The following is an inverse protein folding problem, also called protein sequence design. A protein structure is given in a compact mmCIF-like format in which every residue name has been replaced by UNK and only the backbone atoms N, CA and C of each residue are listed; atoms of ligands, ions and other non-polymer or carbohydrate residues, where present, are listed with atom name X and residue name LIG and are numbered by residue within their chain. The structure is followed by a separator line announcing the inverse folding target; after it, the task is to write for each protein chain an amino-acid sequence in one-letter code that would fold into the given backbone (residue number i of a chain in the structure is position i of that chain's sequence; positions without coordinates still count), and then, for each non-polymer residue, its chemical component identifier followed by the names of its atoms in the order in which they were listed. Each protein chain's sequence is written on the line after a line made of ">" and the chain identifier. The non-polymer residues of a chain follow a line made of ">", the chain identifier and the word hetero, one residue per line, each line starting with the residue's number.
data_IF_168023273235
#
_entry.id   IF_168023273235
#
_cell.length_a   1.000
_cell.length_b   1.000
_cell.length_c   1.000
_cell.angle_alpha   90.00
_cell.angle_beta   90.00
_cell.angle_gamma   90.00
#
_symmetry.space_group_name_H-M   'P 1'
#
loop_
_entity.id
_entity.type
_entity.pdbx_description
1 polymer ?
#
# COMPACT_ATOMS: atom_id res chain seq x y z
N UNK A 1 -5.86 -4.81 2.69
CA UNK A 1 -4.37 -5.48 2.20
C UNK A 1 -4.49 -7.14 3.74
N UNK A 2 -4.64 -6.50 4.96
CA UNK A 2 -4.52 -7.73 5.78
C UNK A 2 -5.64 -8.54 5.78
N UNK A 3 -6.57 -7.91 5.26
CA UNK A 3 -7.29 -9.32 5.11
C UNK A 3 -8.06 -10.00 4.03
N UNK A 4 -6.81 -9.84 2.85
CA UNK A 4 -6.69 -10.44 2.15
C UNK A 4 -5.87 -11.84 2.43
N UNK A 5 -4.83 -11.60 3.43
CA UNK A 5 -3.62 -12.44 3.98
C UNK A 5 -4.36 -13.59 5.32
N UNK A 6 -5.61 -12.20 5.65
CA UNK A 6 -6.62 -13.86 6.99
C UNK A 6 -7.24 -14.69 6.12
N UNK A 7 -7.97 -13.95 4.94
CA UNK A 7 -8.66 -15.02 4.22
C UNK A 7 -8.08 -16.37 3.65
N UNK A 8 -7.21 -15.28 2.97
CA UNK A 8 -5.98 -17.05 2.74
C UNK A 8 -5.41 -18.14 3.23
N UNK A 9 -4.99 -17.41 4.43
CA UNK A 9 -4.72 -18.12 5.61
C UNK A 9 -5.70 -18.91 6.09
N UNK A 10 -6.99 -18.57 6.88
CA UNK A 10 -8.19 -19.16 7.04
C UNK A 10 -8.73 -20.07 5.95
N UNK A 11 -8.42 -20.04 4.72
CA UNK A 11 -8.78 -21.13 3.29
C UNK A 11 -7.72 -22.26 3.86
N UNK A 12 -6.59 -21.95 4.24
CA UNK A 12 -5.55 -22.78 3.99
C UNK A 12 -4.41 -22.55 2.78
N UNK A 13 -4.90 -21.48 2.00
CA UNK A 13 -4.01 -21.15 1.04
C UNK A 13 -3.37 -19.98 1.33
N UNK A 14 -2.35 -19.99 -0.08
CA UNK A 14 -1.65 -19.07 -0.07
C UNK A 14 -1.94 -18.16 -1.14
N UNK A 15 -1.35 -16.13 -0.30
CA UNK A 15 -1.76 -14.97 -1.13
C UNK A 15 -0.17 -14.52 -1.95
N UNK A 16 -1.12 -15.14 -3.42
CA UNK A 16 -0.07 -15.18 -4.66
C UNK A 16 0.60 -14.38 -5.02
N UNK A 17 -0.07 -12.71 -4.47
CA UNK A 17 0.79 -11.65 -5.03
C UNK A 17 -0.27 -10.96 -4.88
N UNK A 18 -0.11 -9.29 -5.24
CA UNK A 18 -0.91 -8.22 -4.86
C UNK A 18 -0.54 -7.13 -6.14
N UNK A 19 -1.33 -6.36 -6.83
CA UNK A 19 -1.32 -5.12 -7.46
C UNK A 19 -1.26 -4.04 -7.05
N UNK A 20 -1.11 -2.93 -7.21
CA UNK A 20 -0.46 -1.65 -6.15
C UNK A 20 -0.37 -0.78 -7.77
N UNK A 21 -1.16 0.51 -7.40
CA UNK A 21 -0.49 1.75 -8.47
C UNK A 21 0.13 2.39 -7.75
N UNK A 22 1.47 3.07 -7.82
CA UNK A 22 2.69 3.75 -7.59
C UNK A 22 2.97 4.71 -8.74
N UNK A 23 3.84 5.47 -8.06
CA UNK A 23 4.95 6.38 -8.48
C UNK A 23 6.20 6.64 -7.46
N UNK A 24 7.47 6.72 -8.48
CA UNK A 24 8.91 7.46 -7.86
C UNK A 24 8.89 8.86 -7.68
N UNK A 25 8.09 9.62 -8.12
CA UNK A 25 7.27 10.71 -7.90
C UNK A 25 6.73 11.31 -6.37
N UNK A 26 7.64 12.14 -6.13
CA UNK A 26 7.15 12.75 -4.33
C UNK A 26 5.57 13.70 -4.37
N UNK A 27 4.70 12.36 -4.80
CA UNK A 27 3.19 13.12 -5.21
C UNK A 27 2.42 12.84 -3.90
N UNK A 28 1.34 13.95 -3.32
CA UNK A 28 0.34 13.65 -2.78
C UNK A 28 -1.15 13.39 -3.26
N UNK A 29 -0.89 12.04 -3.60
CA UNK A 29 -2.35 11.58 -4.52
C UNK A 29 -2.76 10.50 -3.43
N UNK A 30 -2.25 9.78 -2.13
CA UNK A 30 -2.94 9.45 -1.01
C UNK A 30 -2.83 9.67 -0.09
N UNK A 31 -4.03 9.34 1.19
CA UNK A 31 -3.90 10.72 2.69
C UNK A 31 -3.41 9.24 3.10
N UNK A 32 -2.75 9.44 4.22
CA UNK A 32 -2.39 8.31 5.23
C UNK A 32 -0.55 7.66 5.58
N UNK A 33 -0.63 6.60 5.43
CA UNK A 33 0.97 6.52 5.42
C UNK A 33 1.63 7.54 6.73
N UNK A 34 3.02 6.88 6.82
CA UNK A 34 3.91 6.96 7.99
C UNK A 34 3.68 8.68 8.35
N UNK A 35 3.94 9.47 7.90
CA UNK A 35 3.95 10.93 7.78
C UNK A 35 2.20 11.62 8.17
N UNK A 36 1.01 10.87 7.49
CA UNK A 36 0.07 11.22 8.49
C UNK A 36 -1.12 12.17 7.52
N UNK A 37 -0.42 12.01 5.93
CA UNK A 37 -0.64 12.86 4.56
C UNK A 37 -2.15 12.76 4.90
N UNK A 38 -2.74 14.13 5.14
CA UNK A 38 -4.35 14.73 4.91
C UNK A 38 -4.94 15.03 3.92
N UNK A 39 -6.31 15.57 3.83
CA UNK A 39 -7.21 15.68 2.43
C UNK A 39 -6.51 16.85 1.81
N UNK A 40 -6.01 17.94 3.39
CA UNK A 40 -5.25 19.04 2.86
C UNK A 40 -4.14 19.34 2.03
N UNK A 41 -3.52 17.92 2.23
CA UNK A 41 -2.02 17.80 1.21
C UNK A 41 -2.14 17.59 -0.21
N UNK A 42 -3.72 17.00 -0.04
CA UNK A 42 -3.47 16.40 -1.56
C UNK A 42 -3.67 17.21 -2.70
N UNK A 43 -3.79 18.55 -2.72
CA UNK A 43 -3.76 19.97 -3.22
C UNK A 43 -2.45 20.18 -3.84
N UNK A 44 -1.20 19.91 -2.84
CA UNK A 44 -0.02 20.16 -3.22
C UNK A 44 0.90 19.39 -4.36
N UNK A 45 0.58 18.16 -4.59
CA UNK A 45 1.44 17.32 -5.62
C UNK A 45 0.43 16.40 -6.06
N UNK A 46 -1.30 16.34 -6.46
CA UNK A 46 -1.98 15.88 -6.94
C UNK A 46 -1.74 15.74 -8.81
N UNK A 47 -1.12 14.28 -9.43
CA UNK A 47 -0.40 14.61 -10.81
C UNK A 47 -1.16 13.73 -11.71
N UNK A 48 -2.00 12.93 -10.98
CA UNK A 48 -2.90 11.40 -12.02
C UNK A 48 -3.92 12.05 -12.31
N UNK A 49 -3.62 11.77 -13.74
CA UNK A 49 -5.40 12.33 -14.48
C UNK A 49 -6.26 11.10 -14.30
N UNK A 50 -6.10 9.59 -13.14
CA UNK A 50 -6.52 8.87 -13.35
C UNK A 50 -6.91 8.86 -11.96
N UNK A 51 -6.36 7.18 -11.29
CA UNK A 51 -6.28 6.78 -10.19
C UNK A 51 -5.05 7.11 -9.47
N UNK A 52 -5.18 7.44 -7.95
CA UNK A 52 -4.47 8.00 -7.30
C UNK A 52 -3.65 7.50 -6.93
N UNK A 53 -2.08 7.47 -7.57
CA UNK A 53 -1.01 6.46 -6.87
C UNK A 53 -0.42 6.75 -5.36
N UNK A 54 0.39 5.80 -4.69
CA UNK A 54 1.45 5.68 -4.01
C UNK A 54 2.65 6.26 -4.18
N UNK A 55 2.96 7.64 -3.45
CA UNK A 55 4.03 7.91 -3.51
C UNK A 55 5.11 6.90 -2.61
N UNK A 56 6.15 7.31 -3.32
CA UNK A 56 7.92 6.25 -2.57
C UNK A 56 7.86 5.86 -1.73
N UNK A 57 7.47 6.58 -0.13
CA UNK A 57 7.35 6.42 0.73
C UNK A 57 6.12 5.39 1.16
N UNK A 58 5.09 5.52 0.90
CA UNK A 58 3.69 4.68 1.29
C UNK A 58 3.84 3.59 0.05
N UNK A 59 4.47 3.38 -0.68
CA UNK A 59 4.90 2.08 -1.28
C UNK A 59 6.16 1.19 -0.42
N UNK A 60 7.17 1.64 0.20
CA UNK A 60 7.98 0.83 0.64
C UNK A 60 7.51 0.68 2.19
N UNK A 61 6.68 1.23 2.89
CA UNK A 61 5.61 1.08 3.99
C UNK A 61 5.22 0.11 3.89
N UNK A 62 4.05 -0.13 2.68
CA UNK A 62 2.91 -1.48 1.97
C UNK A 62 3.85 -2.51 1.80
N UNK A 63 5.11 -2.50 1.10
CA UNK A 63 6.20 -3.53 0.81
C UNK A 63 6.95 -4.19 2.49
N UNK A 64 7.12 -3.68 3.19
CA UNK A 64 7.61 -4.04 4.74
C UNK A 64 5.97 -4.84 5.21
N UNK A 65 5.24 -4.04 5.17
CA UNK A 65 3.74 -4.86 5.58
C UNK A 65 3.92 -6.15 5.23
N UNK A 66 3.73 -5.84 4.03
CA UNK A 66 3.47 -7.02 3.15
C UNK A 66 4.22 -8.13 3.73
N UNK A 67 5.59 -8.18 3.62
CA UNK A 67 6.81 -8.84 4.22
C UNK A 67 6.42 -9.27 5.63
N UNK A 68 5.81 -8.30 6.34
CA UNK A 68 5.45 -9.00 7.77
C UNK A 68 4.85 -10.07 7.73
N UNK A 69 3.52 -9.86 6.58
CA UNK A 69 2.38 -11.06 7.15
C UNK A 69 2.91 -12.03 6.11
N UNK A 70 4.04 -12.06 5.18
CA UNK A 70 4.12 -12.94 4.64
C UNK A 70 5.08 -13.90 5.13
N UNK A 71 5.79 -13.27 6.09
CA UNK A 71 6.75 -14.30 7.37
C UNK A 71 5.72 -14.37 8.66
N UNK A 72 4.69 -13.82 8.76
CA UNK A 72 4.19 -15.07 9.79
C UNK A 72 2.91 -15.87 9.62
N UNK A 73 2.81 -16.12 8.14
CA UNK A 73 1.78 -17.08 7.42
C UNK A 73 2.67 -17.99 6.95
N UNK A 74 4.09 -18.16 6.81
CA UNK A 74 4.83 -18.81 6.78
C UNK A 74 5.14 -20.04 8.16
N UNK A 75 4.94 -21.07 7.43
CA UNK A 75 5.73 -22.50 8.52
C UNK A 75 7.32 -21.96 8.32
#
# INVERSE_FOLDING_TARGET
>A
MEQAFDIHRAMGQELGGVHIELTGENVTECIGGARGQGEEDLSRAYESEVDPRLNGEQSIELAFLIARKMKSDGH
#
